data_IF_452168685263
#
_entry.id   IF_452168685263
#
_cell.length_a   1.000
_cell.length_b   1.000
_cell.length_c   1.000
_cell.angle_alpha   90.00
_cell.angle_beta   90.00
_cell.angle_gamma   90.00
#
_symmetry.space_group_name_H-M   'P 1'
#
loop_
_entity.id
_entity.type
_entity.pdbx_description
1 polymer ?
2 non-polymer ?
3 water ?
#
# COMPACT_ATOMS: atom_id res chain seq x y z
N UNK A 11 -13.87 -0.69 -16.57
CA UNK A 11 -15.07 -0.13 -15.86
C UNK A 11 -15.66 -1.09 -14.86
N UNK A 12 -16.97 -1.05 -14.64
CA UNK A 12 -17.62 -1.96 -13.70
C UNK A 12 -17.38 -3.43 -14.08
N UNK A 13 -17.16 -4.26 -13.07
CA UNK A 13 -16.93 -5.70 -13.25
C UNK A 13 -17.60 -6.39 -12.06
N UNK A 14 -18.16 -7.57 -12.27
CA UNK A 14 -18.85 -8.30 -11.18
C UNK A 14 -17.95 -9.47 -10.78
N UNK A 15 -17.48 -9.44 -9.55
CA UNK A 15 -16.57 -10.47 -9.09
C UNK A 15 -17.18 -11.29 -7.95
N UNK A 16 -16.94 -12.59 -7.95
CA UNK A 16 -17.47 -13.46 -6.92
C UNK A 16 -16.32 -13.67 -5.90
N UNK A 17 -16.65 -13.75 -4.62
CA UNK A 17 -15.65 -13.98 -3.58
C UNK A 17 -15.43 -15.47 -3.57
N UNK A 18 -14.29 -15.88 -4.10
CA UNK A 18 -13.96 -17.27 -4.23
C UNK A 18 -13.34 -17.90 -3.00
N UNK A 19 -12.66 -17.09 -2.20
CA UNK A 19 -12.04 -17.58 -0.97
C UNK A 19 -11.61 -16.48 0.03
N UNK A 20 -11.52 -16.85 1.30
CA UNK A 20 -11.11 -15.95 2.40
C UNK A 20 -10.07 -16.61 3.29
N UNK A 21 -9.18 -15.79 3.82
CA UNK A 21 -8.09 -16.29 4.65
C UNK A 21 -7.81 -15.38 5.79
N UNK A 22 -7.76 -15.97 6.98
CA UNK A 22 -7.47 -15.24 8.19
C UNK A 22 -5.95 -15.28 8.43
N UNK A 23 -5.26 -14.21 8.07
CA UNK A 23 -3.81 -14.12 8.25
C UNK A 23 -3.54 -13.77 9.71
N UNK A 24 -4.54 -13.19 10.36
CA UNK A 24 -4.46 -12.82 11.76
C UNK A 24 -5.83 -12.34 12.24
N UNK A 25 -5.99 -12.24 13.55
CA UNK A 25 -7.25 -11.82 14.17
C UNK A 25 -8.02 -10.73 13.44
N UNK A 26 -7.32 -9.81 12.78
CA UNK A 26 -8.01 -8.74 12.06
C UNK A 26 -7.53 -8.53 10.63
N UNK A 27 -6.78 -9.50 10.12
CA UNK A 27 -6.24 -9.44 8.76
C UNK A 27 -6.73 -10.61 7.96
N UNK A 28 -7.37 -10.31 6.82
CA UNK A 28 -7.90 -11.33 5.93
C UNK A 28 -7.29 -11.20 4.54
N UNK A 29 -7.33 -12.29 3.78
CA UNK A 29 -6.88 -12.28 2.39
C UNK A 29 -8.10 -12.80 1.60
N UNK A 30 -8.70 -11.97 0.75
CA UNK A 30 -9.87 -12.37 -0.04
C UNK A 30 -9.47 -12.56 -1.48
N UNK A 31 -9.86 -13.67 -2.09
CA UNK A 31 -9.57 -13.92 -3.50
C UNK A 31 -10.82 -13.78 -4.33
N UNK A 32 -10.89 -12.74 -5.17
CA UNK A 32 -12.06 -12.54 -6.03
C UNK A 32 -11.78 -13.02 -7.46
N UNK A 33 -12.78 -13.70 -8.00
CA UNK A 33 -12.73 -14.20 -9.35
C UNK A 33 -13.31 -13.15 -10.30
N UNK A 34 -12.77 -13.09 -11.50
CA UNK A 34 -13.31 -12.18 -12.49
C UNK A 34 -14.33 -13.04 -13.23
N UNK A 35 -15.35 -12.42 -13.84
CA UNK A 35 -16.34 -13.22 -14.56
C UNK A 35 -15.80 -14.00 -15.77
N UNK A 36 -14.71 -13.55 -16.39
CA UNK A 36 -14.12 -14.26 -17.53
C UNK A 36 -12.79 -14.84 -17.08
N UNK A 37 -12.76 -16.15 -16.86
CA UNK A 37 -11.62 -16.95 -16.40
C UNK A 37 -10.31 -16.97 -17.20
N UNK A 38 -10.26 -16.20 -18.29
CA UNK A 38 -9.05 -16.16 -19.10
C UNK A 38 -8.38 -14.79 -19.01
N UNK A 39 -8.97 -13.92 -18.19
CA UNK A 39 -8.52 -12.55 -18.02
C UNK A 39 -7.70 -12.16 -16.80
N UNK A 40 -6.96 -11.09 -16.95
CA UNK A 40 -6.24 -10.50 -15.83
C UNK A 40 -7.06 -9.23 -15.54
N UNK A 41 -6.87 -8.67 -14.37
CA UNK A 41 -7.53 -7.45 -13.96
C UNK A 41 -6.45 -6.53 -14.50
N UNK A 42 -6.67 -5.88 -15.63
CA UNK A 42 -5.63 -5.03 -16.19
C UNK A 42 -5.49 -3.72 -15.46
N UNK A 43 -5.03 -3.79 -14.21
CA UNK A 43 -4.87 -2.61 -13.38
C UNK A 43 -3.50 -2.03 -13.57
N UNK A 44 -3.42 -0.89 -14.24
CA UNK A 44 -2.13 -0.27 -14.45
C UNK A 44 -1.49 0.10 -13.10
N UNK A 45 -0.19 -0.16 -12.99
CA UNK A 45 0.58 0.12 -11.78
C UNK A 45 0.49 1.58 -11.37
N UNK A 46 0.12 1.79 -10.11
CA UNK A 46 -0.04 3.15 -9.59
C UNK A 46 -1.50 3.51 -9.41
N UNK A 47 -2.39 2.60 -9.86
CA UNK A 47 -3.83 2.80 -9.79
C UNK A 47 -4.54 1.79 -8.90
N UNK A 48 -5.78 2.11 -8.52
CA UNK A 48 -6.61 1.27 -7.66
C UNK A 48 -8.01 0.94 -8.23
N UNK A 49 -8.77 0.13 -7.49
CA UNK A 49 -10.13 -0.25 -7.88
C UNK A 49 -10.96 0.18 -6.71
N UNK A 50 -12.27 0.28 -6.91
CA UNK A 50 -13.20 0.64 -5.87
C UNK A 50 -14.05 -0.58 -5.68
N UNK A 51 -14.16 -1.05 -4.47
CA UNK A 51 -15.03 -2.16 -4.24
C UNK A 51 -16.28 -1.43 -3.81
N UNK A 52 -17.30 -1.41 -4.67
CA UNK A 52 -18.57 -0.74 -4.37
C UNK A 52 -19.54 -1.73 -3.76
N UNK A 53 -20.38 -1.25 -2.87
CA UNK A 53 -21.38 -2.08 -2.26
C UNK A 53 -22.38 -1.17 -1.57
N UNK A 54 -23.63 -1.61 -1.53
CA UNK A 54 -24.70 -0.89 -0.89
C UNK A 54 -24.89 -1.50 0.49
N UNK A 55 -24.49 -0.77 1.52
CA UNK A 55 -24.64 -1.24 2.89
C UNK A 55 -25.68 -0.34 3.55
N UNK A 56 -26.70 -1.01 4.10
CA UNK A 56 -27.81 -0.34 4.74
C UNK A 56 -28.61 0.40 3.63
N UNK A 57 -28.38 1.70 3.52
CA UNK A 57 -29.08 2.48 2.52
C UNK A 57 -28.22 3.20 1.51
N UNK A 58 -26.91 3.25 1.75
CA UNK A 58 -26.03 3.95 0.81
C UNK A 58 -24.97 3.07 0.12
N UNK A 59 -24.65 3.44 -1.12
CA UNK A 59 -23.65 2.73 -1.87
C UNK A 59 -22.35 3.32 -1.38
N UNK A 60 -21.56 2.47 -0.74
CA UNK A 60 -20.27 2.86 -0.23
C UNK A 60 -19.20 2.59 -1.28
N UNK A 61 -18.20 3.47 -1.35
CA UNK A 61 -17.11 3.31 -2.30
C UNK A 61 -15.79 3.45 -1.59
N UNK A 62 -15.01 2.38 -1.59
CA UNK A 62 -13.71 2.38 -0.92
C UNK A 62 -12.63 1.93 -1.89
N UNK A 63 -11.45 2.56 -1.81
CA UNK A 63 -10.30 2.18 -2.66
C UNK A 63 -9.48 1.03 -2.07
N UNK A 64 -8.94 0.20 -2.95
CA UNK A 64 -8.11 -0.92 -2.54
C UNK A 64 -7.16 -1.19 -3.69
N UNK A 65 -5.91 -1.45 -3.37
CA UNK A 65 -4.94 -1.74 -4.43
C UNK A 65 -4.52 -3.16 -4.18
N UNK A 66 -4.93 -4.10 -5.06
CA UNK A 66 -4.62 -5.54 -5.00
C UNK A 66 -3.15 -5.98 -4.80
N UNK A 67 -2.98 -7.10 -4.11
CA UNK A 67 -1.65 -7.59 -3.83
C UNK A 67 -1.18 -8.65 -4.79
N UNK A 68 -2.03 -8.99 -5.76
CA UNK A 68 -1.65 -10.03 -6.70
C UNK A 68 -0.83 -9.52 -7.87
N UNK A 69 -0.11 -10.46 -8.50
CA UNK A 69 0.72 -10.12 -9.65
C UNK A 69 -0.14 -9.52 -10.74
N UNK A 70 0.44 -8.57 -11.46
CA UNK A 70 -0.27 -7.93 -12.56
C UNK A 70 -0.73 -8.99 -13.58
N UNK A 71 0.03 -10.10 -13.63
CA UNK A 71 -0.23 -11.20 -14.56
C UNK A 71 -1.14 -12.31 -14.03
N UNK A 72 -1.72 -12.11 -12.86
CA UNK A 72 -2.61 -13.11 -12.27
C UNK A 72 -3.87 -13.41 -13.09
N UNK A 73 -3.90 -14.57 -13.71
CA UNK A 73 -5.06 -14.90 -14.54
C UNK A 73 -6.28 -15.43 -13.77
N UNK A 74 -7.42 -14.82 -14.04
CA UNK A 74 -8.66 -15.23 -13.43
C UNK A 74 -9.15 -14.63 -12.12
N UNK A 75 -8.22 -14.30 -11.20
CA UNK A 75 -8.61 -13.71 -9.93
C UNK A 75 -7.58 -12.71 -9.46
N UNK A 76 -8.01 -11.85 -8.51
CA UNK A 76 -7.17 -10.84 -7.85
C UNK A 76 -7.41 -10.90 -6.36
N UNK A 77 -6.38 -10.63 -5.58
CA UNK A 77 -6.49 -10.67 -4.12
C UNK A 77 -6.44 -9.32 -3.47
N UNK A 78 -7.12 -9.21 -2.33
CA UNK A 78 -7.11 -8.00 -1.55
C UNK A 78 -6.64 -8.34 -0.14
N UNK A 79 -5.63 -7.60 0.36
CA UNK A 79 -5.10 -7.72 1.73
C UNK A 79 -5.90 -6.63 2.44
N UNK A 80 -6.86 -7.08 3.23
CA UNK A 80 -7.76 -6.16 3.93
C UNK A 80 -7.57 -6.23 5.45
N UNK A 81 -7.34 -5.05 6.02
CA UNK A 81 -7.16 -4.89 7.44
C UNK A 81 -8.53 -4.53 7.99
N UNK A 82 -9.11 -5.46 8.74
CA UNK A 82 -10.44 -5.26 9.26
C UNK A 82 -10.55 -4.39 10.49
N UNK A 83 -11.35 -3.33 10.33
CA UNK A 83 -11.62 -2.35 11.35
C UNK A 83 -12.84 -2.73 12.17
N UNK A 84 -12.69 -3.71 13.06
CA UNK A 84 -13.82 -4.16 13.89
C UNK A 84 -14.45 -3.06 14.77
N UNK A 85 -15.65 -3.33 15.27
CA UNK A 85 -16.34 -2.43 16.19
C UNK A 85 -16.05 -2.98 17.60
N UNK A 86 -16.11 -2.08 18.59
CA UNK A 86 -15.85 -2.39 20.01
C UNK A 86 -14.33 -2.58 20.06
N UNK A 87 -13.62 -1.62 19.46
CA UNK A 87 -12.17 -1.67 19.37
C UNK A 87 -11.43 -0.35 19.56
N UNK A 88 -12.03 0.75 19.16
CA UNK A 88 -11.35 2.04 19.30
C UNK A 88 -12.11 3.16 20.00
N UNK A 89 -11.44 3.80 20.96
CA UNK A 89 -12.02 4.90 21.74
C UNK A 89 -12.80 5.85 20.87
N UNK A 90 -12.15 6.34 19.81
CA UNK A 90 -12.77 7.31 18.91
C UNK A 90 -13.69 6.79 17.80
N UNK A 91 -13.53 5.50 17.46
CA UNK A 91 -14.33 4.87 16.41
C UNK A 91 -14.84 3.58 17.02
N UNK A 92 -15.82 3.70 17.92
CA UNK A 92 -16.45 2.59 18.64
C UNK A 92 -17.20 1.55 17.80
N UNK A 93 -17.83 1.97 16.73
CA UNK A 93 -18.59 1.06 15.88
C UNK A 93 -17.81 0.47 14.71
N UNK A 94 -16.49 0.58 14.76
CA UNK A 94 -15.64 0.01 13.74
C UNK A 94 -15.72 0.59 12.35
N UNK A 95 -15.33 -0.23 11.39
CA UNK A 95 -15.29 0.14 9.98
C UNK A 95 -16.48 -0.35 9.18
N UNK A 96 -16.93 0.48 8.25
CA UNK A 96 -18.08 0.18 7.42
C UNK A 96 -17.80 -0.96 6.43
N UNK A 97 -17.12 -0.63 5.36
CA UNK A 97 -16.79 -1.59 4.35
C UNK A 97 -16.00 -2.79 4.82
N UNK A 98 -15.10 -2.60 5.79
CA UNK A 98 -14.29 -3.73 6.22
C UNK A 98 -15.09 -4.78 6.94
N UNK A 99 -16.08 -4.35 7.71
CA UNK A 99 -16.93 -5.28 8.44
C UNK A 99 -17.92 -5.91 7.47
N UNK A 100 -18.32 -5.14 6.44
CA UNK A 100 -19.21 -5.68 5.41
C UNK A 100 -18.53 -6.86 4.70
N UNK A 101 -17.30 -6.68 4.24
CA UNK A 101 -16.56 -7.72 3.51
C UNK A 101 -16.22 -8.93 4.38
N UNK A 102 -15.96 -8.67 5.65
CA UNK A 102 -15.64 -9.73 6.55
C UNK A 102 -16.90 -10.51 6.81
N UNK A 103 -18.04 -9.89 6.54
CA UNK A 103 -19.35 -10.52 6.74
C UNK A 103 -19.78 -11.41 5.60
N UNK A 104 -19.23 -11.15 4.43
CA UNK A 104 -19.59 -11.92 3.27
C UNK A 104 -19.17 -13.37 3.32
N UNK A 105 -20.11 -14.27 3.04
CA UNK A 105 -19.79 -15.70 3.01
C UNK A 105 -19.21 -15.93 1.63
N UNK A 106 -18.29 -16.87 1.49
CA UNK A 106 -17.74 -17.08 0.18
C UNK A 106 -18.80 -17.69 -0.75
N UNK A 107 -18.93 -17.05 -1.89
CA UNK A 107 -19.90 -17.44 -2.88
C UNK A 107 -20.53 -16.14 -3.30
N UNK A 108 -20.42 -15.14 -2.44
CA UNK A 108 -21.00 -13.82 -2.68
C UNK A 108 -20.42 -13.01 -3.83
N UNK A 109 -21.19 -12.06 -4.34
CA UNK A 109 -20.76 -11.20 -5.45
C UNK A 109 -20.36 -9.79 -4.99
N UNK A 110 -19.39 -9.19 -5.67
CA UNK A 110 -18.83 -7.86 -5.37
C UNK A 110 -18.81 -7.01 -6.67
N UNK A 111 -18.80 -5.69 -6.56
CA UNK A 111 -18.75 -4.85 -7.77
C UNK A 111 -17.50 -3.96 -7.81
N UNK A 112 -16.55 -4.31 -8.67
CA UNK A 112 -15.34 -3.50 -8.76
C UNK A 112 -15.36 -2.46 -9.88
N UNK A 113 -15.11 -1.22 -9.52
CA UNK A 113 -15.04 -0.15 -10.49
C UNK A 113 -13.58 0.28 -10.64
N UNK A 114 -13.10 0.38 -11.87
CA UNK A 114 -11.73 0.79 -12.07
C UNK A 114 -11.49 1.06 -13.54
N UNK A 115 -10.29 1.56 -13.91
CA UNK A 115 -9.19 1.87 -13.01
C UNK A 115 -9.21 3.31 -12.55
N UNK A 116 -9.03 3.53 -11.26
CA UNK A 116 -9.00 4.91 -10.78
C UNK A 116 -7.57 5.26 -10.37
N UNK A 117 -7.34 6.55 -10.17
CA UNK A 117 -6.01 6.99 -9.77
C UNK A 117 -5.47 8.08 -10.67
N UNK A 118 -4.36 8.67 -10.23
CA UNK A 118 -3.71 9.72 -11.01
C UNK A 118 -2.25 9.38 -11.22
N UNK A 119 -1.78 8.35 -10.50
CA UNK A 119 -0.39 7.92 -10.61
C UNK A 119 -0.36 6.62 -11.40
N UNK A 120 0.66 6.47 -12.23
CA UNK A 120 0.84 5.31 -13.05
C UNK A 120 2.34 5.14 -13.24
N UNK A 121 2.84 3.93 -13.06
CA UNK A 121 4.27 3.68 -13.22
C UNK A 121 4.45 2.97 -14.53
N UNK A 122 4.55 3.77 -15.59
CA UNK A 122 4.67 3.29 -16.95
C UNK A 122 5.83 2.40 -17.29
N UNK A 123 6.92 2.45 -16.54
CA UNK A 123 7.97 1.54 -16.94
C UNK A 123 9.28 1.46 -16.20
N UNK A 124 10.16 2.43 -16.44
CA UNK A 124 11.46 2.44 -15.82
C UNK A 124 11.69 3.84 -15.28
N UNK A 125 11.45 4.02 -13.98
CA UNK A 125 11.59 5.31 -13.33
C UNK A 125 10.55 6.31 -13.81
N UNK A 126 10.04 6.06 -15.00
CA UNK A 126 9.03 6.87 -15.64
C UNK A 126 7.76 6.84 -14.82
N UNK A 127 7.07 7.98 -14.79
CA UNK A 127 5.84 8.11 -14.03
C UNK A 127 4.93 9.00 -14.81
N UNK A 128 3.64 8.88 -14.53
CA UNK A 128 2.62 9.68 -15.16
C UNK A 128 1.77 10.17 -13.99
N UNK A 129 1.98 11.40 -13.55
CA UNK A 129 1.20 11.93 -12.46
C UNK A 129 0.29 12.95 -13.06
N UNK A 130 -0.93 13.03 -12.53
CA UNK A 130 -1.96 13.98 -12.97
C UNK A 130 -1.85 14.44 -14.43
N UNK A 131 -1.52 13.50 -15.32
CA UNK A 131 -1.37 13.84 -16.72
C UNK A 131 0.10 13.97 -17.08
N UNK A 132 0.83 14.81 -16.35
CA UNK A 132 2.26 15.02 -16.61
C UNK A 132 3.08 13.74 -16.56
N UNK A 133 4.20 13.75 -17.27
CA UNK A 133 5.07 12.61 -17.33
C UNK A 133 6.35 13.03 -16.61
N UNK A 134 6.88 12.13 -15.79
CA UNK A 134 8.10 12.36 -15.04
C UNK A 134 8.94 11.06 -14.97
N UNK A 135 10.05 11.13 -14.26
CA UNK A 135 10.95 10.00 -14.12
C UNK A 135 11.66 10.26 -12.79
N UNK A 136 12.20 9.21 -12.19
CA UNK A 136 12.92 9.34 -10.92
C UNK A 136 13.94 8.23 -10.90
N UNK A 137 14.99 8.41 -10.11
CA UNK A 137 16.02 7.38 -10.01
C UNK A 137 16.00 6.77 -8.58
N UNK A 138 15.55 7.59 -7.63
CA UNK A 138 15.44 7.20 -6.24
C UNK A 138 14.00 7.53 -5.84
N UNK A 139 13.36 6.57 -5.20
CA UNK A 139 11.98 6.67 -4.74
C UNK A 139 11.97 6.67 -3.23
N UNK A 140 11.16 7.55 -2.66
CA UNK A 140 11.02 7.66 -1.22
C UNK A 140 9.58 7.25 -0.96
N UNK A 141 9.39 6.04 -0.43
CA UNK A 141 8.06 5.51 -0.12
C UNK A 141 7.88 5.45 1.38
N UNK A 142 7.06 6.36 1.89
CA UNK A 142 6.78 6.45 3.32
C UNK A 142 5.29 6.14 3.45
N UNK A 143 4.97 5.13 4.27
CA UNK A 143 3.59 4.72 4.46
C UNK A 143 3.30 4.22 5.87
N UNK A 144 2.02 3.97 6.13
CA UNK A 144 1.59 3.50 7.44
C UNK A 144 0.43 2.57 7.22
N UNK A 145 0.39 1.47 7.98
CA UNK A 145 -0.69 0.48 7.89
C UNK A 145 -0.96 -0.05 6.48
N UNK A 146 -2.22 -0.22 6.09
CA UNK A 146 -2.54 -0.70 4.74
C UNK A 146 -2.15 0.32 3.67
N UNK A 147 -1.52 1.43 4.03
CA UNK A 147 -1.12 2.35 2.99
C UNK A 147 0.07 1.78 2.23
N UNK A 148 0.44 0.53 2.56
CA UNK A 148 1.57 -0.19 1.95
C UNK A 148 1.25 -0.84 0.61
N UNK A 149 -0.01 -1.19 0.40
CA UNK A 149 -0.39 -1.86 -0.84
C UNK A 149 -0.10 -1.03 -2.08
N UNK A 150 -0.40 0.26 -2.06
CA UNK A 150 -0.07 1.01 -3.27
C UNK A 150 1.43 0.89 -3.55
N UNK A 151 2.24 1.00 -2.49
CA UNK A 151 3.70 0.94 -2.59
C UNK A 151 4.18 -0.45 -3.02
N UNK A 152 3.63 -1.48 -2.42
CA UNK A 152 3.99 -2.86 -2.76
C UNK A 152 3.69 -3.22 -4.23
N UNK A 153 2.83 -2.44 -4.89
CA UNK A 153 2.45 -2.67 -6.29
C UNK A 153 3.64 -2.21 -7.14
N UNK A 154 4.15 -1.01 -6.85
CA UNK A 154 5.28 -0.46 -7.59
C UNK A 154 6.52 -1.31 -7.30
N UNK A 155 6.76 -1.58 -6.03
CA UNK A 155 7.89 -2.41 -5.62
C UNK A 155 7.90 -3.71 -6.43
N UNK A 156 6.74 -4.35 -6.56
CA UNK A 156 6.68 -5.61 -7.29
C UNK A 156 6.96 -5.42 -8.77
N UNK A 157 6.46 -4.30 -9.31
CA UNK A 157 6.66 -3.94 -10.70
C UNK A 157 8.15 -3.79 -11.01
N UNK A 158 8.79 -2.85 -10.33
CA UNK A 158 10.22 -2.56 -10.51
C UNK A 158 11.04 -3.82 -10.46
N UNK A 159 10.96 -4.55 -9.35
CA UNK A 159 11.70 -5.79 -9.20
C UNK A 159 11.35 -6.79 -10.28
N UNK A 160 10.12 -6.78 -10.78
CA UNK A 160 9.78 -7.73 -11.83
C UNK A 160 10.59 -7.39 -13.08
N UNK A 161 10.69 -6.10 -13.37
CA UNK A 161 11.45 -5.59 -14.49
C UNK A 161 12.95 -5.53 -14.12
N UNK A 162 13.44 -6.54 -13.41
CA UNK A 162 14.83 -6.55 -13.03
C UNK A 162 15.58 -7.50 -13.94
N UNK A 163 16.87 -7.19 -14.26
CA UNK A 163 17.65 -6.02 -13.83
C UNK A 163 17.69 -4.77 -14.73
N UNK A 164 16.74 -4.61 -15.63
CA UNK A 164 16.74 -3.45 -16.49
C UNK A 164 16.22 -2.20 -15.80
N UNK A 165 15.10 -2.36 -15.09
CA UNK A 165 14.47 -1.27 -14.37
C UNK A 165 15.10 -1.15 -13.00
N UNK A 166 16.31 -0.63 -12.95
CA UNK A 166 16.97 -0.51 -11.67
C UNK A 166 16.66 0.79 -10.95
N UNK A 167 15.37 0.99 -10.62
CA UNK A 167 14.94 2.17 -9.88
C UNK A 167 15.25 1.87 -8.43
N UNK A 168 15.76 2.86 -7.71
CA UNK A 168 16.13 2.73 -6.31
C UNK A 168 14.98 3.12 -5.38
N UNK A 169 14.59 2.22 -4.51
CA UNK A 169 13.49 2.47 -3.59
C UNK A 169 13.92 2.47 -2.10
N UNK A 170 13.40 3.46 -1.38
CA UNK A 170 13.66 3.60 0.04
C UNK A 170 12.32 3.65 0.69
N UNK A 171 11.99 2.58 1.40
CA UNK A 171 10.73 2.46 2.10
C UNK A 171 10.83 2.66 3.63
N UNK A 172 9.97 3.52 4.17
CA UNK A 172 9.88 3.77 5.62
C UNK A 172 8.44 3.29 5.91
N UNK A 173 8.33 2.10 6.49
CA UNK A 173 7.03 1.50 6.81
C UNK A 173 6.71 1.63 8.31
N UNK A 174 5.80 2.54 8.65
CA UNK A 174 5.41 2.77 10.06
C UNK A 174 4.15 2.02 10.53
N UNK A 175 4.18 1.53 11.77
CA UNK A 175 3.02 0.82 12.32
C UNK A 175 2.86 1.02 13.83
N UNK A 176 2.18 0.12 14.51
CA UNK A 176 1.96 0.27 15.94
C UNK A 176 2.52 -0.90 16.72
N UNK A 177 2.70 -2.02 16.03
CA UNK A 177 3.18 -3.23 16.64
C UNK A 177 3.87 -4.08 15.57
N UNK A 178 4.77 -4.95 16.00
CA UNK A 178 5.44 -5.81 15.04
C UNK A 178 4.45 -6.86 14.54
N UNK A 179 3.40 -7.14 15.31
CA UNK A 179 2.38 -8.07 14.85
C UNK A 179 1.43 -7.34 13.90
N UNK A 180 1.83 -6.15 13.43
CA UNK A 180 1.01 -5.35 12.52
C UNK A 180 1.69 -5.01 11.19
N UNK A 181 2.96 -5.39 11.03
CA UNK A 181 3.66 -5.09 9.78
C UNK A 181 2.94 -5.98 8.77
N UNK A 182 2.33 -5.40 7.76
CA UNK A 182 1.60 -6.19 6.78
C UNK A 182 2.40 -7.15 5.90
N UNK A 183 2.90 -6.70 4.78
CA UNK A 183 3.62 -7.60 3.89
C UNK A 183 5.09 -7.71 4.31
N UNK A 184 5.30 -8.10 5.57
CA UNK A 184 6.64 -8.23 6.17
C UNK A 184 7.58 -9.21 5.49
N UNK A 185 7.21 -10.49 5.53
CA UNK A 185 8.01 -11.55 4.94
C UNK A 185 8.31 -11.22 3.50
N UNK A 186 7.29 -10.84 2.76
CA UNK A 186 7.45 -10.48 1.34
C UNK A 186 8.52 -9.42 1.21
N UNK A 187 8.41 -8.37 2.01
CA UNK A 187 9.37 -7.28 1.97
C UNK A 187 10.76 -7.67 2.44
N UNK A 188 10.83 -8.47 3.51
CA UNK A 188 12.10 -8.95 4.05
C UNK A 188 12.80 -9.84 3.01
N UNK A 189 12.00 -10.69 2.38
CA UNK A 189 12.42 -11.66 1.36
C UNK A 189 13.01 -10.92 0.17
N UNK A 190 12.33 -9.87 -0.28
CA UNK A 190 12.87 -9.11 -1.38
C UNK A 190 14.10 -8.37 -0.99
N UNK A 191 14.02 -7.63 0.11
CA UNK A 191 15.15 -6.84 0.60
C UNK A 191 16.45 -7.63 0.57
N UNK A 192 16.37 -8.93 0.85
CA UNK A 192 17.54 -9.82 0.86
C UNK A 192 18.03 -10.05 -0.56
N UNK A 193 17.10 -10.23 -1.48
CA UNK A 193 17.43 -10.46 -2.89
C UNK A 193 17.90 -9.24 -3.67
N UNK A 194 17.26 -8.09 -3.49
CA UNK A 194 17.62 -6.91 -4.27
C UNK A 194 18.19 -5.73 -3.49
N UNK A 195 19.18 -5.98 -2.60
CA UNK A 195 19.82 -4.93 -1.79
C UNK A 195 20.06 -3.63 -2.51
N UNK A 196 20.46 -3.73 -3.76
CA UNK A 196 20.77 -2.53 -4.56
C UNK A 196 19.53 -1.74 -4.91
N UNK A 197 18.45 -2.45 -5.20
CA UNK A 197 17.18 -1.83 -5.58
C UNK A 197 16.31 -1.23 -4.46
N UNK A 198 16.04 -2.04 -3.43
CA UNK A 198 15.15 -1.67 -2.32
C UNK A 198 15.74 -1.70 -0.91
N UNK A 199 15.43 -0.66 -0.16
CA UNK A 199 15.87 -0.54 1.22
C UNK A 199 14.59 -0.44 2.07
N UNK A 200 14.50 -1.29 3.07
CA UNK A 200 13.36 -1.40 3.97
C UNK A 200 13.71 -1.03 5.40
N UNK A 201 12.85 -0.26 6.05
CA UNK A 201 13.07 0.17 7.41
C UNK A 201 11.70 0.26 8.07
N UNK A 202 11.51 -0.46 9.18
CA UNK A 202 10.23 -0.43 9.90
C UNK A 202 10.34 0.49 11.12
N UNK A 203 9.19 1.00 11.55
CA UNK A 203 9.09 1.87 12.73
C UNK A 203 7.86 1.38 13.43
N UNK A 204 7.89 1.25 14.75
CA UNK A 204 6.70 0.78 15.42
C UNK A 204 6.44 1.46 16.75
N UNK A 205 5.20 1.94 16.93
CA UNK A 205 4.78 2.61 18.16
C UNK A 205 5.11 1.84 19.43
N UNK A 206 5.00 0.52 19.39
CA UNK A 206 5.30 -0.32 20.55
C UNK A 206 5.94 -1.65 20.18
N UNK A 207 6.72 -2.21 21.09
CA UNK A 207 7.35 -3.50 20.83
C UNK A 207 6.68 -4.56 21.67
N UNK A 208 5.69 -5.24 21.11
CA UNK A 208 5.00 -6.29 21.85
C UNK A 208 5.88 -7.32 22.56
N UNK A 209 6.88 -7.87 21.86
CA UNK A 209 7.77 -8.87 22.46
C UNK A 209 9.24 -8.44 22.32
N UNK A 210 9.66 -7.34 22.98
CA UNK A 210 11.04 -6.81 22.94
C UNK A 210 12.12 -7.85 23.28
N UNK A 211 11.73 -8.86 24.03
CA UNK A 211 12.62 -9.94 24.42
C UNK A 211 13.31 -10.50 23.19
N UNK A 212 12.55 -10.67 22.11
CA UNK A 212 13.06 -11.20 20.83
C UNK A 212 14.00 -10.25 20.15
N UNK A 213 14.04 -9.01 20.62
CA UNK A 213 14.95 -8.02 20.07
C UNK A 213 14.57 -7.36 18.76
N UNK A 214 13.84 -6.25 18.87
CA UNK A 214 13.41 -5.47 17.71
C UNK A 214 14.64 -4.65 17.34
N UNK A 215 15.09 -4.73 16.09
CA UNK A 215 16.29 -3.99 15.64
C UNK A 215 16.09 -2.72 14.81
N UNK A 216 14.83 -2.31 14.62
CA UNK A 216 14.52 -1.12 13.82
C UNK A 216 14.10 -0.03 14.79
N UNK A 217 13.50 1.05 14.29
CA UNK A 217 13.08 2.15 15.13
C UNK A 217 11.83 1.86 15.91
N UNK A 218 11.72 2.55 17.04
CA UNK A 218 10.54 2.42 17.90
C UNK A 218 9.93 3.80 18.05
N UNK A 219 8.61 3.87 17.89
CA UNK A 219 7.92 5.13 18.02
C UNK A 219 7.27 5.56 16.74
N UNK A 220 7.37 6.85 16.46
CA UNK A 220 6.76 7.43 15.27
C UNK A 220 7.81 7.84 14.26
N UNK A 221 7.37 8.34 13.10
CA UNK A 221 8.30 8.78 12.05
C UNK A 221 8.83 10.16 12.46
N UNK A 222 10.14 10.23 12.60
CA UNK A 222 10.84 11.44 12.99
C UNK A 222 11.85 11.86 11.91
N UNK A 223 12.24 13.14 11.92
CA UNK A 223 13.20 13.66 10.93
C UNK A 223 14.48 12.87 10.97
N UNK A 224 14.86 12.40 12.15
CA UNK A 224 16.04 11.59 12.30
C UNK A 224 15.86 10.29 11.47
N UNK A 225 14.63 9.79 11.42
CA UNK A 225 14.31 8.57 10.68
C UNK A 225 14.36 8.88 9.19
N UNK A 226 13.65 9.92 8.77
CA UNK A 226 13.64 10.30 7.36
C UNK A 226 15.04 10.62 6.87
N UNK A 227 15.77 11.40 7.66
CA UNK A 227 17.14 11.79 7.31
C UNK A 227 18.04 10.59 6.99
N UNK A 228 17.92 9.52 7.77
CA UNK A 228 18.74 8.34 7.57
C UNK A 228 18.10 7.18 6.81
N UNK A 229 16.90 7.36 6.27
CA UNK A 229 16.30 6.24 5.53
C UNK A 229 15.64 6.56 4.21
N UNK A 230 15.27 7.80 4.05
CA UNK A 230 14.68 8.28 2.82
C UNK A 230 15.91 8.91 2.16
N UNK A 231 15.95 8.97 0.82
CA UNK A 231 17.15 9.58 0.29
C UNK A 231 17.02 11.11 0.25
N UNK A 232 18.11 11.78 -0.13
CA UNK A 232 18.16 13.24 -0.23
C UNK A 232 17.05 13.69 -1.18
N UNK A 233 16.54 14.90 -0.97
CA UNK A 233 15.48 15.39 -1.84
C UNK A 233 15.94 15.75 -3.24
N UNK A 234 15.78 17.02 -3.59
CA UNK A 234 16.18 17.49 -4.90
C UNK A 234 15.28 16.93 -5.98
N UNK A 235 15.75 17.06 -7.22
CA UNK A 235 15.00 16.55 -8.38
C UNK A 235 15.59 15.21 -8.80
N UNK A 236 14.73 14.40 -9.42
CA UNK A 236 15.09 13.04 -9.87
C UNK A 236 14.95 12.07 -8.70
N UNK A 237 14.41 12.58 -7.58
CA UNK A 237 14.15 11.82 -6.37
C UNK A 237 12.69 12.11 -6.09
N UNK A 238 11.83 11.12 -6.37
CA UNK A 238 10.40 11.29 -6.19
C UNK A 238 10.01 10.72 -4.85
N UNK A 239 8.97 11.29 -4.25
CA UNK A 239 8.49 10.81 -2.97
C UNK A 239 7.03 10.47 -3.12
N UNK A 240 6.66 9.30 -2.60
CA UNK A 240 5.28 8.84 -2.64
C UNK A 240 4.95 8.50 -1.20
N UNK A 241 3.75 8.85 -0.77
CA UNK A 241 3.34 8.54 0.57
C UNK A 241 1.85 8.20 0.64
N UNK A 242 1.53 7.18 1.41
CA UNK A 242 0.17 6.76 1.59
C UNK A 242 0.06 6.37 3.08
N UNK A 243 -0.57 7.24 3.86
CA UNK A 243 -0.75 6.96 5.27
C UNK A 243 -1.94 7.74 5.76
N UNK A 244 -2.40 7.53 7.02
CA UNK A 244 -3.55 8.25 7.59
C UNK A 244 -3.29 9.75 7.56
N UNK A 245 -4.35 10.57 7.45
CA UNK A 245 -4.27 12.03 7.38
C UNK A 245 -3.32 12.75 8.34
N UNK A 246 -3.44 12.49 9.66
CA UNK A 246 -2.53 13.16 10.60
C UNK A 246 -1.06 12.86 10.32
N UNK A 247 -0.76 11.64 9.87
CA UNK A 247 0.62 11.22 9.59
C UNK A 247 1.20 11.90 8.37
N UNK A 248 0.43 11.93 7.30
CA UNK A 248 0.89 12.63 6.10
C UNK A 248 1.15 14.08 6.58
N UNK A 249 0.19 14.59 7.36
CA UNK A 249 0.21 15.93 7.91
C UNK A 249 1.41 16.37 8.74
N UNK A 250 1.31 16.13 10.04
CA UNK A 250 2.34 16.50 11.01
C UNK A 250 3.63 15.75 10.78
N UNK A 251 3.54 14.42 10.75
CA UNK A 251 4.72 13.58 10.62
C UNK A 251 5.48 13.42 9.31
N UNK A 252 4.94 13.88 8.18
CA UNK A 252 5.69 13.67 6.95
C UNK A 252 6.07 14.86 6.08
N UNK A 253 5.09 15.52 5.47
CA UNK A 253 5.40 16.66 4.60
C UNK A 253 6.42 17.68 5.15
N UNK A 254 6.28 18.12 6.41
CA UNK A 254 7.27 19.09 6.90
C UNK A 254 8.70 18.55 6.94
N UNK A 255 8.84 17.32 7.41
CA UNK A 255 10.15 16.69 7.52
C UNK A 255 10.78 16.53 6.14
N UNK A 256 9.98 16.11 5.16
CA UNK A 256 10.47 15.94 3.79
C UNK A 256 10.77 17.31 3.17
N UNK A 257 10.07 18.34 3.64
CA UNK A 257 10.26 19.72 3.16
C UNK A 257 11.64 20.11 3.68
N UNK A 258 11.87 19.77 4.95
CA UNK A 258 13.15 20.02 5.60
C UNK A 258 14.26 19.21 4.92
N UNK A 259 13.89 18.18 4.17
CA UNK A 259 14.89 17.36 3.46
C UNK A 259 15.01 17.83 2.01
N UNK A 260 14.49 19.04 1.78
CA UNK A 260 14.51 19.71 0.49
C UNK A 260 13.95 18.89 -0.67
N UNK A 261 12.68 18.53 -0.55
CA UNK A 261 11.98 17.79 -1.59
C UNK A 261 10.97 18.81 -2.10
N UNK A 262 10.93 19.08 -3.40
CA UNK A 262 9.93 20.04 -3.89
C UNK A 262 8.59 19.40 -3.56
N UNK A 263 7.85 20.00 -2.64
CA UNK A 263 6.56 19.45 -2.27
C UNK A 263 5.62 19.28 -3.46
N UNK A 264 5.52 20.32 -4.30
CA UNK A 264 4.65 20.27 -5.47
C UNK A 264 5.02 19.21 -6.51
N UNK A 265 6.07 19.45 -7.27
CA UNK A 265 6.46 18.50 -8.31
C UNK A 265 7.15 17.22 -7.82
N UNK A 266 7.25 17.00 -6.51
CA UNK A 266 7.96 15.81 -6.05
C UNK A 266 7.31 15.01 -4.90
N UNK A 267 6.15 15.47 -4.44
CA UNK A 267 5.46 14.81 -3.36
C UNK A 267 4.06 14.41 -3.78
N UNK A 268 3.79 13.10 -3.65
CA UNK A 268 2.50 12.50 -3.97
C UNK A 268 1.93 11.65 -2.83
N UNK A 269 0.60 11.64 -2.73
CA UNK A 269 -0.10 10.86 -1.71
C UNK A 269 -1.17 10.00 -2.39
N UNK A 270 -1.26 8.73 -1.97
CA UNK A 270 -2.23 7.79 -2.53
C UNK A 270 -3.46 7.72 -1.66
X LIG B 1 -14.51 3.70 7.36
X LIG B 1 -15.86 3.31 7.88
X LIG B 1 -14.37 4.62 6.20
X LIG B 1 -13.67 4.30 8.62
X LIG B 1 -12.22 4.52 8.67
X LIG B 1 -11.84 5.29 9.92
X LIG B 1 -12.37 4.72 11.15
X LIG B 1 -10.36 5.20 10.00
X LIG B 1 -9.91 6.45 10.52
X LIG B 1 -10.19 4.11 11.03
X LIG B 1 -9.05 4.35 11.87
X LIG B 1 -11.30 4.29 11.96
X LIG B 1 -11.54 3.06 12.68
X LIG B 1 -12.72 2.47 12.89
X LIG B 1 -12.56 1.40 13.70
X LIG B 1 -11.27 1.32 13.92
X LIG B 1 -10.62 0.33 14.64
X LIG B 1 -11.20 -0.79 15.14
X LIG B 1 -9.28 0.45 14.70
X LIG B 1 -8.61 1.45 14.09
X LIG B 1 -9.27 2.43 13.47
X LIG B 1 -10.61 2.36 13.34
X LIG B 1 -6.93 -0.93 2.85
X LIG B 1 -6.67 -2.29 2.86
X LIG B 1 -7.04 -2.98 3.75
X LIG B 1 -6.02 -2.78 1.77
X LIG B 1 -5.66 -1.98 0.71
X LIG B 1 -5.05 -2.45 -0.20
X LIG B 1 -6.01 -0.62 0.78
X LIG B 1 -5.56 0.16 -0.26
X LIG B 1 -5.83 1.47 -0.36
X LIG B 1 -5.40 2.12 -1.49
X LIG B 1 -5.73 3.44 -1.71
X LIG B 1 -5.10 4.13 -2.80
X LIG B 1 -6.48 4.11 -0.78
X LIG B 1 -6.63 5.53 -0.78
X LIG B 1 -6.91 3.43 0.34
X LIG B 1 -6.61 2.09 0.60
X LIG B 1 -7.05 1.27 1.68
X LIG B 1 -6.70 -0.04 1.80
X LIG B 1 -7.93 1.70 2.63
X LIG B 1 -9.43 1.91 2.33
X LIG B 1 -9.49 3.19 1.70
X LIG B 1 -10.40 2.00 3.52
X LIG B 1 -10.64 3.29 4.04
X LIG B 1 -10.22 0.95 4.59
X LIG B 1 -10.78 -0.16 3.99
X LIG B 1 -11.13 1.17 5.73
X LIG B 1 -12.47 1.34 5.17
X LIG B 1 -13.84 1.09 6.07
X LIG B 1 -13.72 -0.19 6.89
X LIG B 1 -15.01 1.33 5.14
X LIG B 1 -13.77 2.33 7.10
#
# INVERSE_FOLDING_TARGET
VRAPALSNPRGRIHCRLVAKKELSRDVRLFRFSLPSPDQVLGLPIGKHIFVCATIEGKLCMRAYTPTSMVDEIGHFDLLVKVYFKNEHPKFPNGGLMTQYLDSLPVGSYIDVKGPLGHVEYTGRGSFVINGKQRNARRLAMICGGSGITPMYQIIQAVLRDQPEDHTEMHLVYANRTEDDILLRDELDRWAAEYPDRLKVWYVIDQVKRPEEGWKYSVGFVTEAVLREHVPEGGDDTLALACGPPPMIQFAISPNLEKMKYDMANSFVVF
FAD PA O1A O2A O5B C5B C4B O4B C3B O3B C2B O2B C1B N9A C8A N7A C5A C6A N6A N1A C2A N3A C4A N1 C2 O2 N3 C4 O4 C4X N5 C5X C6 C7 C7M C8 C8M C9 C9A N10 C10 C1' C2' O2' C3' O3' C4' O4' C5' O5' P O1P O2P O3P
#
